data_IF_712730481331
#
_entry.id   IF_712730481331
#
_cell.length_a   1.000
_cell.length_b   1.000
_cell.length_c   1.000
_cell.angle_alpha   90.00
_cell.angle_beta   90.00
_cell.angle_gamma   90.00
#
_symmetry.space_group_name_H-M   'P 1'
#
loop_
_entity.id
_entity.type
_entity.pdbx_description
1 polymer ?
#
# COMPACT_ATOMS: atom_id res chain seq x y z
N UNK A 1 -21.22 14.90 13.08
CA UNK A 1 -20.73 13.04 12.31
C UNK A 1 -21.80 12.23 11.89
N UNK A 2 -22.03 11.73 10.62
CA UNK A 2 -22.92 11.25 10.72
C UNK A 2 -22.58 9.56 11.26
N UNK A 3 -23.57 9.17 11.97
CA UNK A 3 -24.12 7.35 12.01
C UNK A 3 -24.55 6.99 11.47
N UNK A 4 -24.26 5.97 10.58
CA UNK A 4 -24.64 4.58 10.00
C UNK A 4 -24.85 3.21 9.92
N UNK A 5 -25.93 2.94 11.17
CA UNK A 5 -26.57 2.26 10.69
C UNK A 5 -26.39 0.93 10.02
N UNK A 6 -26.39 -0.12 9.98
CA UNK A 6 -26.25 -0.71 9.00
C UNK A 6 -26.76 -2.90 9.92
N UNK A 7 -27.71 -3.61 9.21
CA UNK A 7 -27.26 -4.86 9.41
C UNK A 7 -26.24 -5.77 8.91
N UNK A 8 -25.55 -6.52 9.17
CA UNK A 8 -24.80 -7.60 8.54
C UNK A 8 -25.69 -9.38 8.81
N UNK A 9 -25.86 -10.12 7.57
CA UNK A 9 -25.94 -11.32 7.92
C UNK A 9 -24.82 -12.01 9.22
N UNK A 10 -25.67 -13.22 9.58
CA UNK A 10 -25.16 -13.85 10.89
C UNK A 10 -23.59 -14.39 10.21
N UNK A 11 -23.54 -15.04 8.92
CA UNK A 11 -22.10 -15.44 8.32
C UNK A 11 -21.49 -14.28 8.11
N UNK A 12 -21.90 -13.37 7.69
CA UNK A 12 -20.65 -12.23 7.39
C UNK A 12 -20.16 -11.96 9.02
N UNK A 13 -21.11 -11.52 9.73
CA UNK A 13 -20.53 -11.40 11.21
C UNK A 13 -19.69 -12.18 11.55
N UNK A 14 -19.76 -13.41 11.53
CA UNK A 14 -18.49 -14.27 11.85
C UNK A 14 -17.43 -14.32 11.08
N UNK A 15 -17.16 -14.09 10.19
CA UNK A 15 -16.07 -13.52 9.33
C UNK A 15 -15.14 -12.03 9.73
N UNK A 16 -16.44 -10.90 10.00
CA UNK A 16 -15.67 -10.07 10.08
C UNK A 16 -15.43 -10.12 12.12
N UNK A 17 -15.81 -10.51 12.99
CA UNK A 17 -15.55 -11.19 14.45
C UNK A 17 -14.06 -11.82 14.26
N UNK A 18 -13.68 -12.54 13.17
CA UNK A 18 -12.54 -13.53 13.56
C UNK A 18 -11.89 -12.21 12.44
N UNK A 19 -11.62 -11.85 11.57
CA UNK A 19 -10.87 -10.97 10.93
C UNK A 19 -10.41 -9.54 12.23
N UNK A 20 -11.55 -9.14 12.71
CA UNK A 20 -11.19 -8.77 14.08
C UNK A 20 -10.24 -8.72 15.43
N UNK A 21 -10.32 -10.18 14.99
CA UNK A 21 -9.78 -10.96 16.13
C UNK A 21 -7.62 -10.85 15.39
N UNK A 22 -8.09 -11.27 14.09
CA UNK A 22 -6.99 -11.62 14.02
C UNK A 22 -5.71 -10.50 13.60
N UNK A 23 -6.15 -9.46 13.13
CA UNK A 23 -4.89 -8.28 12.40
C UNK A 23 -5.56 -7.01 13.91
N UNK A 24 -6.22 -7.60 15.29
CA UNK A 24 -6.17 -6.70 16.53
C UNK A 24 -6.76 -5.15 16.42
N UNK A 25 -7.85 -5.64 15.84
CA UNK A 25 -9.02 -4.13 16.00
C UNK A 25 -9.50 -4.24 17.20
N UNK A 26 -9.87 -3.24 17.66
CA UNK A 26 -10.44 -2.57 18.52
C UNK A 26 -11.92 -2.96 19.02
N UNK A 27 -12.41 -2.50 17.69
CA UNK A 27 -14.00 -2.95 17.43
C UNK A 27 -14.34 -3.16 16.17
N UNK A 28 -15.40 -3.47 16.03
CA UNK A 28 -16.36 -3.15 14.40
C UNK A 28 -16.30 -2.18 14.08
N UNK A 29 -16.50 -1.20 14.88
CA UNK A 29 -16.35 0.41 14.01
C UNK A 29 -14.95 0.72 13.62
N UNK A 30 -14.17 0.14 14.12
CA UNK A 30 -12.65 0.87 13.95
C UNK A 30 -12.56 0.10 12.08
N UNK A 31 -13.06 -1.65 12.76
CA UNK A 31 -12.84 -2.03 11.81
C UNK A 31 -13.49 -1.70 9.77
N UNK A 32 -14.76 -1.12 10.06
CA UNK A 32 -15.45 -0.42 8.87
C UNK A 32 -14.66 0.72 8.70
N UNK A 33 -14.20 1.83 9.94
CA UNK A 33 -13.39 2.78 9.29
C UNK A 33 -12.06 2.20 8.69
N UNK A 34 -11.85 1.86 8.42
CA UNK A 34 -10.51 1.55 8.08
C UNK A 34 -10.80 0.63 6.47
N UNK A 35 -11.98 -0.08 6.65
CA UNK A 35 -12.17 -0.58 4.91
C UNK A 35 -13.02 0.26 4.41
N UNK A 36 -13.73 1.41 4.83
CA UNK A 36 -14.13 2.53 4.11
C UNK A 36 -12.95 3.29 3.70
N UNK A 37 -11.81 3.62 4.78
CA UNK A 37 -10.53 4.57 4.42
C UNK A 37 -9.70 3.58 2.73
N UNK A 38 -9.77 2.16 3.47
CA UNK A 38 -9.26 1.36 1.92
C UNK A 38 -9.86 1.22 0.48
N UNK A 39 -10.93 1.28 0.68
CA UNK A 39 -12.52 1.51 -0.72
C UNK A 39 -11.69 2.94 -1.14
N UNK A 40 -11.92 3.97 -0.38
CA UNK A 40 -11.47 5.67 -0.76
C UNK A 40 -10.59 5.67 -1.60
N UNK A 41 -9.79 4.74 -0.99
CA UNK A 41 -7.66 5.29 -1.83
C UNK A 41 -7.73 4.02 -2.44
N UNK A 42 -8.41 3.05 -3.03
CA UNK A 42 -8.23 2.35 -4.15
C UNK A 42 -9.63 2.76 -4.71
N UNK A 43 -10.59 3.69 -5.08
CA UNK A 43 -11.47 4.32 -5.85
C UNK A 43 -10.64 5.51 -6.58
N UNK A 44 -9.82 6.43 -5.22
CA UNK A 44 -8.69 7.55 -5.46
C UNK A 44 -7.76 7.16 -6.30
N UNK A 45 -7.46 5.66 -5.81
CA UNK A 45 -5.81 5.71 -6.75
C UNK A 45 -6.55 4.35 -7.18
N UNK A 46 -7.17 3.86 -8.17
CA UNK A 46 -7.40 2.67 -8.64
C UNK A 46 -6.30 1.99 -9.02
N UNK A 47 -6.25 0.92 -8.73
CA UNK A 47 -5.16 -0.39 -8.84
C UNK A 47 -4.10 0.01 -10.28
N UNK A 48 -3.28 0.26 -10.22
CA UNK A 48 -2.22 0.92 -11.17
C UNK A 48 -2.52 -0.28 -11.75
N UNK A 49 -2.71 -0.38 -13.34
CA UNK A 49 -2.24 -1.54 -14.18
C UNK A 49 -0.99 -1.61 -14.31
N UNK A 50 0.22 -2.71 -14.15
CA UNK A 50 1.31 -3.65 -14.24
C UNK A 50 2.03 -1.99 -14.83
N UNK A 51 1.74 -1.56 -15.93
CA UNK A 51 2.28 -0.61 -16.57
C UNK A 51 2.36 0.94 -15.79
N UNK A 52 1.97 1.33 -15.21
CA UNK A 52 1.86 2.46 -14.30
C UNK A 52 2.42 2.22 -12.89
N UNK A 53 2.50 0.85 -12.70
CA UNK A 53 3.33 0.25 -11.05
C UNK A 53 4.68 0.57 -12.15
N UNK A 54 4.89 -0.07 -13.17
CA UNK A 54 6.31 0.47 -13.13
C UNK A 54 7.01 1.34 -13.91
N UNK A 55 6.33 2.55 -14.22
CA UNK A 55 6.38 4.14 -14.16
C UNK A 55 6.28 4.75 -13.00
N UNK A 56 5.40 3.87 -12.19
CA UNK A 56 6.25 5.29 -10.63
C UNK A 56 7.68 4.29 -9.96
N UNK A 57 7.43 2.98 -10.50
CA UNK A 57 8.97 2.57 -9.65
C UNK A 57 10.06 2.83 -10.54
N UNK A 58 9.60 2.97 -11.59
CA UNK A 58 10.56 4.15 -12.48
C UNK A 58 11.37 5.39 -11.91
N UNK A 59 10.18 6.14 -11.76
CA UNK A 59 10.22 7.57 -11.15
C UNK A 59 10.54 7.57 -9.59
N UNK A 60 10.69 6.19 -9.24
CA UNK A 60 11.15 6.27 -7.82
C UNK A 60 12.41 5.85 -7.56
N UNK A 61 12.95 4.82 -8.77
CA UNK A 61 14.07 4.52 -8.92
C UNK A 61 15.23 5.82 -9.22
N UNK A 62 14.51 6.61 -10.25
CA UNK A 62 15.39 8.26 -10.79
C UNK A 62 15.33 9.17 -9.41
N UNK A 63 14.65 9.44 -9.05
CA UNK A 63 14.90 9.94 -7.85
C UNK A 63 15.44 9.83 -7.03
N UNK A 64 15.54 8.31 -6.61
CA UNK A 64 17.05 7.79 -5.28
C UNK A 64 17.98 7.83 -6.15
N UNK A 65 18.21 7.44 -7.84
CA UNK A 65 19.26 7.36 -8.06
C UNK A 65 19.99 9.54 -8.08
N UNK A 66 18.86 9.91 -9.07
CA UNK A 66 19.27 11.65 -8.46
C UNK A 66 19.64 12.26 -7.10
N UNK A 67 19.17 11.52 -5.93
CA UNK A 67 19.37 11.81 -4.81
C UNK A 67 20.45 11.81 -4.45
N UNK A 68 21.14 10.11 -4.60
CA UNK A 68 22.25 9.69 -3.92
C UNK A 68 23.91 10.02 -4.84
N UNK A 69 23.11 10.26 -6.10
CA UNK A 69 24.61 10.37 -7.05
C UNK A 69 24.22 11.74 -8.06
N UNK A 70 23.12 12.87 -7.49
CA UNK A 70 23.14 13.87 -7.68
C UNK A 70 24.06 15.10 -8.08
N UNK A 71 25.17 15.07 -9.08
CA UNK A 71 26.28 15.63 -9.50
C UNK A 71 27.72 14.53 -9.15
N UNK A 72 27.51 13.83 -8.59
CA UNK A 72 28.92 12.94 -9.03
C UNK A 72 28.68 11.74 -10.13
N UNK A 73 29.67 11.09 -10.28
CA UNK A 73 29.94 10.23 -11.57
C UNK A 73 28.91 9.03 -10.89
N UNK A 74 28.16 8.25 -11.25
CA UNK A 74 27.40 7.15 -11.41
C UNK A 74 28.54 5.99 -12.02
N UNK A 75 28.68 5.03 -10.53
CA UNK A 75 29.84 4.16 -10.56
C UNK A 75 29.39 3.15 -11.78
N UNK A 76 30.33 2.65 -12.34
CA UNK A 76 30.34 1.63 -13.83
C UNK A 76 29.24 0.93 -13.10
N UNK A 77 28.97 -0.46 -13.95
CA UNK A 77 28.40 -1.81 -14.02
C UNK A 77 29.19 -2.67 -12.98
N UNK A 78 30.57 -2.43 -13.51
CA UNK A 78 31.77 -3.50 -12.40
C UNK A 78 31.70 -3.24 -11.09
N UNK A 79 31.56 -1.83 -11.18
CA UNK A 79 31.81 -1.33 -9.83
C UNK A 79 31.04 -1.65 -8.76
N UNK A 80 29.48 -1.40 -9.67
CA UNK A 80 28.18 -1.95 -8.57
C UNK A 80 28.14 -3.48 -7.99
N UNK A 81 29.09 -3.96 -9.43
CA UNK A 81 28.61 -5.68 -8.50
C UNK A 81 29.69 -5.92 -8.09
N UNK A 82 31.16 -5.32 -7.40
CA UNK A 82 32.28 -5.54 -7.19
C UNK A 82 32.04 -6.28 -5.64
N UNK A 83 31.00 -6.30 -4.91
CA UNK A 83 30.52 -6.42 -3.30
C UNK A 83 29.86 -8.22 -3.71
N UNK A 84 29.45 -8.49 -5.01
CA UNK A 84 28.76 -9.40 -5.49
C UNK A 84 29.86 -10.90 -5.83
N UNK A 85 31.20 -10.87 -6.04
CA UNK A 85 32.29 -11.59 -6.07
C UNK A 85 33.06 -12.07 -5.08
#
# INVERSE_FOLDING_TARGET
>A
MSIVNFAVSKPLEQKINQAIKEYGFASKAEFFRFAAMDLVTKIKHPALNEEEKFAQSAQKLSKTIHQIYGGKKLPSVEEQFADLK
#
